data_IF_336366478616
#
_entry.id   IF_336366478616
#
_cell.length_a   1.000
_cell.length_b   1.000
_cell.length_c   1.000
_cell.angle_alpha   90.00
_cell.angle_beta   90.00
_cell.angle_gamma   90.00
#
_symmetry.space_group_name_H-M   'P 1'
#
loop_
_entity.id
_entity.type
_entity.pdbx_description
1 polymer ?
#
# COMPACT_ATOMS: atom_id res chain seq x y z
N UNK A 1 -29.94 1.20 -6.97
CA UNK A 1 -28.87 1.73 -7.79
C UNK A 1 -27.11 2.01 -6.50
N UNK A 2 -27.33 2.29 -5.31
CA UNK A 2 -26.32 2.61 -4.51
C UNK A 2 -25.42 1.32 -4.18
N UNK A 3 -26.14 0.08 -3.94
CA UNK A 3 -25.40 -1.10 -3.45
C UNK A 3 -23.96 -1.75 -4.87
N UNK A 4 -24.90 -1.77 -5.53
CA UNK A 4 -23.30 -1.45 -6.83
C UNK A 4 -22.63 -0.88 -7.19
N UNK A 5 -22.34 0.42 -6.96
CA UNK A 5 -21.44 1.35 -6.55
C UNK A 5 -20.53 0.90 -5.45
N UNK A 6 -21.82 0.80 -4.04
CA UNK A 6 -20.43 0.67 -3.24
C UNK A 6 -19.96 -0.64 -3.43
N UNK A 7 -19.80 -1.52 -4.20
CA UNK A 7 -19.53 -2.70 -4.42
C UNK A 7 -17.94 -2.46 -5.71
N UNK A 8 -18.28 -1.48 -6.41
CA UNK A 8 -17.25 -1.16 -7.17
C UNK A 8 -16.78 -0.69 -6.59
N UNK A 9 -17.10 0.61 -5.63
CA UNK A 9 -16.23 1.46 -5.12
C UNK A 9 -14.93 0.70 -4.14
N UNK A 10 -15.23 -0.25 -3.52
CA UNK A 10 -14.44 -1.24 -2.80
C UNK A 10 -13.19 -2.00 -3.94
N UNK A 11 -13.96 -2.61 -5.02
CA UNK A 11 -12.80 -3.19 -5.42
C UNK A 11 -11.83 -2.17 -6.07
N UNK A 12 -12.24 -1.42 -6.44
CA UNK A 12 -11.19 0.04 -6.90
C UNK A 12 -10.32 0.66 -5.67
N UNK A 13 -10.70 1.05 -4.39
CA UNK A 13 -10.17 0.78 -3.06
C UNK A 13 -9.09 -0.25 -2.90
N UNK A 14 -9.59 -1.52 -3.08
CA UNK A 14 -8.10 -2.50 -3.08
C UNK A 14 -6.99 -2.32 -4.21
N UNK A 15 -7.73 -2.04 -5.57
CA UNK A 15 -6.59 -1.68 -6.28
C UNK A 15 -5.37 -0.26 -6.16
N UNK A 16 -6.50 0.96 -5.52
CA UNK A 16 -5.48 1.83 -5.53
C UNK A 16 -4.87 1.25 -3.86
N UNK A 17 -4.70 0.97 -3.60
CA UNK A 17 -3.90 0.49 -1.71
C UNK A 17 -2.58 0.04 -3.23
N UNK A 18 -2.92 -1.31 -3.85
CA UNK A 18 -2.10 -2.39 -4.25
C UNK A 18 -1.06 -1.02 -5.19
N UNK A 19 -1.55 -0.32 -5.57
CA UNK A 19 -1.11 1.03 -6.50
C UNK A 19 0.11 1.68 -5.64
N UNK A 20 -0.21 1.66 -4.53
CA UNK A 20 -0.21 3.02 -3.51
C UNK A 20 1.48 1.79 -2.81
N UNK A 21 0.92 0.81 -2.25
CA UNK A 21 2.03 -0.34 -1.95
C UNK A 21 3.42 -0.51 -2.50
N UNK A 22 2.80 -0.93 -4.27
CA UNK A 22 3.78 -0.55 -5.33
C UNK A 22 4.70 0.76 -5.34
N UNK A 23 3.97 1.49 -5.06
CA UNK A 23 4.38 2.77 -5.35
C UNK A 23 6.07 2.92 -4.16
N UNK A 24 4.75 2.76 -3.16
CA UNK A 24 6.32 2.71 -1.83
C UNK A 24 7.36 1.79 -1.98
N UNK A 25 7.36 0.66 -2.85
CA UNK A 25 8.39 -0.20 -3.09
C UNK A 25 9.38 0.68 -4.00
N UNK A 26 9.08 0.90 -5.13
CA UNK A 26 9.44 1.89 -6.39
C UNK A 26 10.73 2.93 -5.66
N UNK A 27 9.87 3.84 -4.76
CA UNK A 27 10.23 5.09 -4.37
C UNK A 27 11.03 4.33 -2.84
N UNK A 28 11.37 3.27 -2.48
CA UNK A 28 12.14 2.99 -1.37
C UNK A 28 13.22 3.40 -0.77
N UNK A 29 14.15 3.53 -1.81
CA UNK A 29 15.32 4.00 -2.10
C UNK A 29 15.45 5.82 -1.60
N UNK A 30 14.54 6.28 -2.35
CA UNK A 30 14.29 7.84 -2.37
C UNK A 30 14.11 8.21 -1.47
N UNK A 31 13.00 7.40 -0.56
CA UNK A 31 12.21 7.53 0.57
C UNK A 31 13.44 7.49 2.15
N UNK A 32 14.05 6.11 1.86
CA UNK A 32 15.09 6.18 2.70
C UNK A 32 16.42 7.20 2.61
N UNK A 33 16.98 8.16 1.42
CA UNK A 33 17.46 8.82 1.37
C UNK A 33 17.13 10.46 2.00
N UNK A 34 15.77 10.39 1.78
CA UNK A 34 15.32 11.90 2.45
C UNK A 34 15.29 11.88 4.44
N UNK A 35 15.47 10.45 4.68
CA UNK A 35 15.68 10.21 6.21
C UNK A 35 17.09 10.06 6.74
N UNK A 36 17.57 9.99 5.52
CA UNK A 36 18.89 9.97 5.68
C UNK A 36 19.72 11.24 5.46
N UNK A 37 19.27 12.13 4.79
CA UNK A 37 19.44 13.51 5.18
C UNK A 37 19.29 14.29 6.11
N UNK A 38 18.20 14.11 6.25
CA UNK A 38 17.67 15.10 7.51
C UNK A 38 18.45 14.59 8.59
N UNK A 39 18.96 13.12 9.64
CA UNK A 39 19.78 13.02 10.24
C UNK A 39 21.14 14.12 9.97
N UNK A 40 21.70 13.86 8.76
CA UNK A 40 22.69 14.77 8.59
C UNK A 40 23.17 16.12 8.99
N UNK A 41 22.07 16.69 8.61
CA UNK A 41 21.78 18.18 9.12
C UNK A 41 21.02 18.69 10.30
N UNK A 42 20.70 17.64 11.24
CA UNK A 42 20.56 17.35 12.67
C UNK A 42 21.36 17.13 13.73
N UNK A 43 22.36 15.72 12.83
CA UNK A 43 23.58 15.50 13.74
C UNK A 43 24.65 16.95 14.56
N UNK A 44 24.42 17.50 13.95
CA UNK A 44 25.53 18.76 13.98
C UNK A 44 24.90 19.62 15.59
N UNK A 45 23.58 18.90 16.26
CA UNK A 45 23.42 19.04 17.10
C UNK A 45 22.81 17.89 18.54
N UNK A 46 23.54 16.94 18.58
CA UNK A 46 23.32 16.18 19.55
C UNK A 46 24.27 14.42 18.90
N UNK A 47 25.36 14.91 20.06
CA UNK A 47 26.48 13.55 19.97
C UNK A 47 26.03 12.29 20.84
N UNK A 48 24.96 12.25 21.71
CA UNK A 48 24.59 12.15 23.03
C UNK A 48 23.30 11.12 22.04
N UNK A 49 22.63 11.27 21.40
CA UNK A 49 21.92 10.32 21.36
C UNK A 49 21.59 9.40 19.65
N UNK A 50 22.54 8.80 19.67
CA UNK A 50 22.59 7.97 18.53
C UNK A 50 21.84 6.60 18.54
N UNK A 51 20.20 6.57 18.56
CA UNK A 51 19.90 5.63 17.86
C UNK A 51 20.24 6.16 16.68
N UNK A 52 20.87 5.23 15.35
CA UNK A 52 20.68 5.62 14.11
C UNK A 52 19.51 5.47 13.53
N UNK A 53 18.74 7.16 13.23
CA UNK A 53 17.45 7.14 12.86
C UNK A 53 17.58 7.01 10.93
N UNK A 54 18.60 5.83 10.69
CA UNK A 54 18.43 5.21 9.34
C UNK A 54 17.40 4.38 8.78
N UNK A 55 16.06 5.18 8.73
CA UNK A 55 15.49 3.82 7.88
C UNK A 55 15.65 3.33 6.73
N UNK A 56 15.89 1.92 6.66
CA UNK A 56 16.50 1.56 5.29
C UNK A 56 15.80 1.07 4.43
N UNK A 57 16.25 1.67 3.00
CA UNK A 57 15.32 1.09 2.23
C UNK A 57 14.70 -0.13 2.11
N UNK A 58 14.90 -1.43 2.31
CA UNK A 58 14.79 -2.91 2.94
C UNK A 58 13.06 -2.43 3.95
N UNK A 59 13.41 -1.64 4.91
CA UNK A 59 11.97 -1.86 5.60
C UNK A 59 10.95 -1.00 5.19
N UNK A 60 11.04 -0.56 4.22
CA UNK A 60 10.28 0.65 3.57
C UNK A 60 9.83 -0.33 2.46
N UNK A 61 10.41 -1.14 1.68
CA UNK A 61 10.40 -1.76 0.51
C UNK A 61 9.15 -3.03 1.65
N UNK A 62 9.54 -3.78 2.60
CA UNK A 62 8.59 -4.75 3.43
C UNK A 62 7.19 -4.07 3.62
N UNK A 63 7.38 -2.66 3.99
CA UNK A 63 6.08 -2.05 4.38
C UNK A 63 5.04 -2.04 3.34
N UNK A 64 5.90 -0.94 2.19
CA UNK A 64 5.08 -1.46 1.17
C UNK A 64 4.79 -2.73 0.33
N UNK A 65 5.09 -3.88 0.54
CA UNK A 65 4.59 -5.16 0.21
C UNK A 65 3.79 -5.57 1.09
N UNK A 66 3.81 -5.36 2.46
CA UNK A 66 3.08 -5.26 2.99
C UNK A 66 1.72 -4.54 2.65
N UNK A 67 1.14 -3.83 2.03
CA UNK A 67 0.70 -2.31 1.93
C UNK A 67 -0.47 -3.19 0.74
N UNK A 68 1.16 -4.16 -0.13
CA UNK A 68 0.50 -4.28 -1.45
C UNK A 68 -0.44 -5.58 -1.17
N UNK A 69 0.08 -6.59 -0.27
CA UNK A 69 -0.67 -7.64 0.04
C UNK A 69 -2.02 -7.68 0.62
N UNK A 70 -2.45 -6.48 1.84
CA UNK A 70 -3.72 -6.02 2.55
C UNK A 70 -4.36 -5.60 0.81
N UNK A 71 -4.19 -4.90 0.09
CA UNK A 71 -4.50 -4.28 -0.98
C UNK A 71 -4.73 -5.38 -1.62
N UNK A 72 -4.15 -6.30 -2.46
CA UNK A 72 -4.43 -7.63 -3.16
C UNK A 72 -5.81 -8.69 -2.63
N UNK A 73 -5.47 -8.65 -1.49
CA UNK A 73 -7.05 -9.42 -0.35
C UNK A 73 -8.31 -8.85 -0.56
N UNK A 74 -8.00 -6.97 -0.17
CA UNK A 74 -9.40 -6.28 -0.38
C UNK A 74 -9.57 -6.68 -1.75
N UNK A 75 -8.91 -6.35 -2.90
CA UNK A 75 -9.28 -6.37 -4.61
C UNK A 75 -9.97 -7.93 -4.71
N UNK A 76 -9.61 -9.08 -4.33
CA UNK A 76 -9.46 -10.37 -4.59
C UNK A 76 -11.03 -11.06 -4.09
N UNK A 77 -11.13 -10.95 -3.04
CA UNK A 77 -12.20 -10.94 -1.91
C UNK A 77 -13.36 -10.49 -2.81
N UNK A 78 -13.54 -8.96 -2.86
CA UNK A 78 -14.32 -8.09 -3.84
C UNK A 78 -14.85 -8.48 -5.23
N UNK A 79 -13.51 -8.92 -5.85
CA UNK A 79 -13.49 -9.45 -7.31
C UNK A 79 -14.58 -10.75 -7.42
N UNK A 80 -13.91 -11.59 -6.64
CA UNK A 80 -14.74 -12.89 -6.52
C UNK A 80 -15.97 -12.54 -6.26
N UNK A 81 -16.82 -12.04 -5.38
CA UNK A 81 -18.30 -11.46 -5.02
C UNK A 81 -18.48 -11.45 -5.72
N UNK A 82 -18.26 -9.86 -6.80
CA UNK A 82 -18.79 -9.12 -8.17
C UNK A 82 -18.95 -10.34 -9.25
N UNK A 83 -18.23 -11.48 -9.47
CA UNK A 83 -18.04 -12.17 -10.73
C UNK A 83 -18.84 -13.55 -10.04
N UNK A 84 -19.32 -14.03 -9.07
CA UNK A 84 -20.30 -14.85 -8.82
C UNK A 84 -21.67 -14.12 -8.49
N UNK A 85 -22.10 -12.87 -8.07
CA UNK A 85 -22.99 -12.19 -8.16
C UNK A 85 -23.75 -11.88 -9.97
N UNK A 86 -22.46 -11.73 -10.61
CA UNK A 86 -22.71 -11.53 -11.97
C UNK A 86 -23.17 -12.58 -13.26
N UNK A 87 -22.08 -14.13 -12.28
CA UNK A 87 -22.77 -14.95 -13.34
C UNK A 87 -23.86 -15.88 -12.37
N UNK A 88 -24.39 -15.45 -11.02
CA UNK A 88 -25.92 -16.15 -10.69
C UNK A 88 -26.92 -14.77 -11.47
N UNK A 89 -26.80 -13.95 -11.61
CA UNK A 89 -27.66 -13.11 -12.31
C UNK A 89 -27.87 -13.66 -14.09
N UNK A 90 -27.05 -14.11 -14.21
CA UNK A 90 -26.62 -14.47 -16.29
C UNK A 90 -27.03 -15.95 -16.15
N UNK A 91 -27.67 -16.87 -14.74
CA UNK A 91 -27.78 -17.70 -15.03
C UNK A 91 -29.28 -18.15 -14.69
N UNK A 92 -30.38 -17.05 -13.91
CA UNK A 92 -31.11 -16.81 -13.55
C UNK A 92 -32.30 -16.19 -14.76
N UNK A 93 -31.36 -15.50 -16.03
CA UNK A 93 -31.89 -14.87 -16.96
C UNK A 93 -32.10 -15.88 -18.22
#
# INVERSE_FOLDING_TARGET
MKIVNDKIDIISTGLITIIIGLSVILFAYYISGFFTISDKVTVIQDKNSLIPGTIKSINIMLFGLLVAIIGFAIFLKNFINLSIDTLIQRLNH
#
